data_IF_511901063714
#
_entry.id   IF_511901063714
#
_cell.length_a   1.000
_cell.length_b   1.000
_cell.length_c   1.000
_cell.angle_alpha   90.00
_cell.angle_beta   90.00
_cell.angle_gamma   90.00
#
_symmetry.space_group_name_H-M   'P 1'
#
loop_
_entity.id
_entity.type
_entity.pdbx_description
1 polymer ?
#
# COMPACT_ATOMS: atom_id res chain seq x y z
N UNK A 1 -6.39 5.98 14.72
CA UNK A 1 -5.98 6.43 13.13
C UNK A 1 -6.80 5.15 12.34
N UNK A 2 -7.71 5.92 11.47
CA UNK A 2 -8.69 5.09 10.45
C UNK A 2 -8.07 4.49 9.46
N UNK A 3 -8.17 2.83 9.11
CA UNK A 3 -7.37 2.41 8.25
C UNK A 3 -8.32 1.33 7.69
N UNK A 4 -7.61 0.37 6.22
CA UNK A 4 -9.38 0.11 5.92
C UNK A 4 -8.10 -1.39 4.64
N UNK A 5 -8.17 -2.52 5.68
CA UNK A 5 -7.79 -3.40 5.21
C UNK A 5 -8.54 -4.45 4.47
N UNK A 6 -9.92 -4.29 3.70
CA UNK A 6 -10.45 -4.77 2.93
C UNK A 6 -9.87 -4.09 1.65
N UNK A 7 -9.22 -3.20 1.47
CA UNK A 7 -8.41 -2.89 0.57
C UNK A 7 -7.20 -3.62 0.27
N UNK A 8 -6.31 -4.06 1.40
CA UNK A 8 -5.50 -5.34 0.93
C UNK A 8 -6.21 -6.63 1.20
N UNK A 9 -7.30 -7.21 1.59
CA UNK A 9 -7.40 -8.16 0.99
C UNK A 9 -8.32 -8.67 -0.42
N UNK A 10 -8.67 -7.08 -0.98
CA UNK A 10 -8.63 -7.46 -2.33
C UNK A 10 -7.48 -7.39 -3.20
N UNK A 11 -6.92 -7.51 -2.63
CA UNK A 11 -5.24 -7.23 -3.61
C UNK A 11 -4.79 -9.07 -3.25
N UNK A 12 -5.22 -9.50 -2.62
CA UNK A 12 -4.91 -10.91 -2.28
C UNK A 12 -3.21 -10.44 -1.70
N UNK A 13 -2.68 -9.71 -1.27
CA UNK A 13 -1.09 -9.15 -0.43
C UNK A 13 -1.35 -9.71 0.86
N UNK A 14 -0.13 -9.79 1.58
CA UNK A 14 0.05 -9.90 2.64
C UNK A 14 -0.70 -10.95 3.57
N UNK A 15 -1.14 -11.89 2.93
CA UNK A 15 -1.75 -12.63 3.37
C UNK A 15 -1.22 -13.80 4.79
N UNK A 16 -0.39 -13.72 5.28
CA UNK A 16 0.18 -15.12 5.88
C UNK A 16 0.61 -13.48 7.33
N UNK A 17 1.19 -12.17 6.78
CA UNK A 17 1.47 -10.91 7.56
C UNK A 17 -0.70 -10.76 8.48
N UNK A 18 -1.35 -10.79 7.67
CA UNK A 18 -2.62 -10.65 8.40
C UNK A 18 -3.66 -12.04 9.42
N UNK A 19 -2.96 -12.97 9.85
CA UNK A 19 -3.07 -13.45 10.77
C UNK A 19 -1.82 -13.23 12.58
N UNK A 20 -0.72 -13.02 11.63
CA UNK A 20 0.54 -12.15 12.41
C UNK A 20 -0.34 -11.05 13.28
N UNK A 21 -0.76 -9.76 12.33
CA UNK A 21 -1.15 -8.71 13.33
C UNK A 21 -2.74 -9.05 13.92
N UNK A 22 -3.59 -10.19 13.47
CA UNK A 22 -4.77 -10.37 14.12
C UNK A 22 -4.35 -11.43 15.47
N UNK A 23 -2.92 -11.90 15.62
CA UNK A 23 -2.49 -11.87 17.06
C UNK A 23 -2.50 -11.41 17.80
N UNK A 24 -1.89 -9.77 17.52
CA UNK A 24 -1.73 -8.64 18.61
C UNK A 24 -3.09 -7.80 18.46
N UNK A 25 -3.52 -7.85 19.68
CA UNK A 25 -5.16 -7.25 19.63
C UNK A 25 -4.51 -5.71 20.47
N UNK A 26 -4.83 -4.75 19.59
CA UNK A 26 -4.76 -3.15 19.48
C UNK A 26 -3.00 -2.81 19.55
N UNK A 27 -2.28 -3.79 19.09
CA UNK A 27 -0.77 -3.49 18.92
C UNK A 27 -0.65 -2.09 18.08
N UNK A 28 -0.32 -1.31 18.46
CA UNK A 28 0.22 0.32 17.90
C UNK A 28 1.16 0.05 16.61
N UNK A 29 2.16 -0.48 16.85
CA UNK A 29 2.95 -0.91 15.66
C UNK A 29 2.94 -1.65 14.27
N UNK A 30 1.83 -2.93 14.88
CA UNK A 30 0.70 -3.63 13.55
C UNK A 30 -0.06 -2.41 13.24
N UNK A 31 -0.89 -1.94 14.17
CA UNK A 31 -1.75 -0.59 13.23
C UNK A 31 -0.86 0.35 12.87
N UNK A 32 -0.09 0.79 13.25
CA UNK A 32 0.46 1.64 11.59
C UNK A 32 1.45 0.99 10.61
N UNK A 33 2.10 -0.04 10.58
CA UNK A 33 2.06 -1.23 9.31
C UNK A 33 0.57 -1.50 8.42
N UNK A 34 -0.07 -1.67 9.25
CA UNK A 34 -1.46 -1.89 8.60
C UNK A 34 -2.22 -0.83 7.85
N UNK A 35 -2.47 0.35 8.31
CA UNK A 35 -2.18 2.00 8.17
C UNK A 35 -2.00 1.93 7.10
N UNK A 36 -0.26 2.11 6.94
CA UNK A 36 0.36 2.08 5.77
C UNK A 36 0.28 2.05 4.81
N UNK A 37 0.51 0.20 5.10
CA UNK A 37 -0.33 -0.82 4.04
C UNK A 37 -1.70 -0.21 3.04
N UNK A 38 -2.75 -0.14 3.79
CA UNK A 38 -3.56 0.13 3.34
C UNK A 38 -3.76 1.55 2.41
N UNK A 39 -3.10 2.63 3.01
CA UNK A 39 -2.97 3.98 2.51
C UNK A 39 -2.17 3.95 1.26
N UNK A 40 -1.16 3.01 0.81
CA UNK A 40 -0.06 2.48 -0.13
C UNK A 40 -0.89 2.38 -1.37
N UNK A 41 -1.59 1.03 -0.69
CA UNK A 41 -2.82 0.55 -1.51
C UNK A 41 -3.86 1.93 -2.66
N UNK A 42 -4.84 2.77 -1.42
CA UNK A 42 -5.44 4.30 -1.80
C UNK A 42 -4.03 4.53 -2.67
N UNK A 43 -3.47 5.20 -2.03
CA UNK A 43 -2.59 6.12 -2.93
C UNK A 43 -2.02 5.62 -4.47
N UNK A 44 -2.04 4.54 -4.65
CA UNK A 44 -1.66 3.85 -6.50
C UNK A 44 -3.21 4.00 -6.75
N UNK A 45 -4.02 3.55 -6.37
CA UNK A 45 -5.64 3.55 -7.25
C UNK A 45 -5.98 5.03 -7.23
N UNK A 46 -5.71 6.14 -6.64
CA UNK A 46 -5.84 7.28 -6.44
C UNK A 46 -4.85 7.99 -7.71
N UNK A 47 -3.80 8.19 -7.75
CA UNK A 47 -2.59 7.93 -8.81
C UNK A 47 -3.08 7.51 -10.32
N UNK A 48 -3.73 6.03 -10.31
CA UNK A 48 -4.05 5.55 -11.50
C UNK A 48 -5.11 6.72 -12.30
N UNK A 49 -6.15 6.74 -11.38
CA UNK A 49 -7.33 8.06 -11.80
C UNK A 49 -6.72 8.67 -12.24
N UNK A 50 -5.48 9.82 -11.53
CA UNK A 50 -4.88 10.66 -11.63
C UNK A 50 -4.02 10.89 -13.31
N UNK A 51 -3.28 9.69 -13.79
CA UNK A 51 -2.92 9.60 -14.92
C UNK A 51 -3.52 9.92 -15.95
N UNK A 52 -4.96 9.47 -15.91
CA UNK A 52 -5.60 9.21 -17.07
C UNK A 52 -6.19 10.95 -17.07
N UNK A 53 -6.85 11.32 -15.82
CA UNK A 53 -6.89 13.52 -15.75
C UNK A 53 -6.05 13.69 -16.65
N UNK A 54 -4.54 13.47 -16.09
CA UNK A 54 -3.69 13.79 -17.12
C UNK A 54 -3.40 14.18 -17.87
N UNK A 55 -3.55 12.60 -18.74
CA UNK A 55 -3.53 12.41 -20.00
C UNK A 55 -4.87 13.05 -21.02
N UNK A 56 -5.85 13.09 -20.56
CA UNK A 56 -6.75 13.90 -20.49
C UNK A 56 -6.90 15.47 -21.01
N UNK A 57 -6.18 15.88 -19.94
CA UNK A 57 -5.82 17.40 -19.81
C UNK A 57 -4.96 17.75 -20.81
N UNK A 58 -4.13 16.88 -21.21
CA UNK A 58 -3.05 16.80 -22.13
C UNK A 58 -3.26 16.79 -23.84
N UNK A 59 -4.20 15.83 -23.83
CA UNK A 59 -4.97 15.82 -25.27
C UNK A 59 -6.20 16.85 -25.51
N UNK A 60 -6.39 17.55 -24.32
CA UNK A 60 -7.46 19.10 -24.68
C UNK A 60 -6.25 20.08 -24.93
N UNK A 61 -5.61 20.16 -24.55
CA UNK A 61 -3.98 21.23 -24.67
C UNK A 61 -3.05 21.15 -25.94
N UNK A 62 -3.58 19.35 -26.69
CA UNK A 62 -2.77 19.15 -27.93
C UNK A 62 -4.05 19.79 -28.62
N UNK A 63 -5.49 19.53 -28.61
CA UNK A 63 -5.63 19.99 -29.69
C UNK A 63 -6.30 21.13 -29.92
N UNK A 64 -5.74 21.67 -28.95
CA UNK A 64 -6.32 23.64 -28.88
C UNK A 64 -4.99 24.01 -29.64
N UNK A 65 -3.43 23.66 -28.95
CA UNK A 65 -1.96 24.27 -29.77
C UNK A 65 -1.81 23.08 -30.63
N UNK A 66 -2.12 22.29 -30.89
CA UNK A 66 -1.35 21.28 -32.44
C UNK A 66 0.02 21.39 -32.12
N UNK A 67 0.29 21.15 -30.57
CA UNK A 67 2.04 21.03 -30.28
C UNK A 67 2.88 19.57 -30.28
N UNK A 68 2.18 18.84 -30.13
CA UNK A 68 2.12 17.38 -29.79
C UNK A 68 2.72 16.42 -31.29
N UNK A 69 2.53 17.09 -32.59
CA UNK A 69 2.46 16.40 -33.35
C UNK A 69 4.26 15.83 -33.89
N UNK A 70 5.18 16.56 -33.25
CA UNK A 70 6.34 16.39 -33.21
C UNK A 70 7.84 16.59 -32.46
N UNK A 71 7.12 15.82 -31.52
CA UNK A 71 7.96 15.53 -29.85
C UNK A 71 8.05 13.87 -29.44
N UNK A 72 8.46 13.73 -29.11
CA UNK A 72 8.38 12.24 -28.58
C UNK A 72 8.01 12.46 -27.05
N UNK A 73 8.61 12.70 -26.38
CA UNK A 73 8.52 13.04 -25.09
C UNK A 73 8.40 14.56 -24.84
N UNK A 74 7.04 15.09 -24.16
CA UNK A 74 6.80 16.56 -23.46
C UNK A 74 6.67 16.59 -22.26
N UNK A 75 7.42 17.55 -21.49
CA UNK A 75 7.18 18.21 -20.53
C UNK A 75 5.68 18.83 -20.26
N UNK A 76 5.16 17.68 -19.62
CA UNK A 76 4.10 18.42 -19.14
C UNK A 76 3.56 18.89 -17.48
N UNK A 77 3.08 19.99 -17.18
CA UNK A 77 2.35 20.22 -16.25
C UNK A 77 0.81 20.27 -15.65
N UNK A 78 -0.04 19.95 -15.04
CA UNK A 78 -1.37 19.97 -14.73
C UNK A 78 -1.53 19.54 -13.41
N UNK A 79 -2.90 20.10 -12.37
CA UNK A 79 -3.21 19.99 -11.35
C UNK A 79 -3.36 18.47 -10.82
N UNK A 80 -3.43 17.38 -11.85
CA UNK A 80 -3.79 16.23 -11.68
C UNK A 80 -2.53 15.64 -11.33
N UNK A 81 -1.17 15.95 -12.10
CA UNK A 81 0.07 15.58 -11.97
C UNK A 81 0.66 16.34 -10.83
N UNK A 82 -0.25 17.50 -9.85
CA UNK A 82 0.90 18.16 -8.31
C UNK A 82 0.25 16.92 -8.29
N UNK A 83 -1.10 15.97 -7.28
CA UNK A 83 -1.94 15.41 -6.41
C UNK A 83 -0.67 13.98 -6.82
N UNK A 84 -0.39 13.53 -8.05
CA UNK A 84 0.42 11.92 -8.21
C UNK A 84 1.47 12.75 -7.62
N UNK A 85 2.65 13.95 -7.22
CA UNK A 85 3.34 14.18 -6.29
C UNK A 85 3.41 13.74 -5.32
N UNK A 86 2.18 14.25 -4.71
CA UNK A 86 1.80 14.39 -3.02
C UNK A 86 1.64 13.06 -2.77
N UNK A 87 1.16 11.91 -3.71
CA UNK A 87 0.53 10.74 -3.57
C UNK A 87 2.07 9.75 -3.35
N UNK A 88 2.85 9.96 -4.60
CA UNK A 88 4.44 9.44 -4.65
C UNK A 88 5.35 9.52 -3.38
N UNK A 89 5.74 10.95 -2.97
CA UNK A 89 5.84 11.36 -1.68
C UNK A 89 5.70 10.51 -0.72
N UNK A 90 4.27 10.70 -0.07
CA UNK A 90 3.63 9.76 0.52
C UNK A 90 3.71 8.17 0.67
N UNK A 91 3.75 7.51 -0.67
CA UNK A 91 4.17 5.96 -0.86
C UNK A 91 5.51 5.69 -0.17
N UNK A 92 6.29 6.41 -0.80
CA UNK A 92 7.49 6.77 -0.46
C UNK A 92 7.64 6.71 1.27
N UNK A 93 7.24 7.74 2.07
CA UNK A 93 7.56 8.12 2.90
C UNK A 93 6.62 6.57 3.79
N UNK A 94 5.38 6.10 3.48
CA UNK A 94 4.79 4.84 4.08
C UNK A 94 5.38 3.68 3.74
N UNK A 95 6.01 3.30 2.52
CA UNK A 95 6.98 2.27 2.91
C UNK A 95 8.28 2.13 3.08
N UNK A 96 8.92 3.34 3.26
CA UNK A 96 9.93 3.19 4.47
C UNK A 96 9.55 3.68 6.36
N UNK A 97 8.78 3.82 6.14
CA UNK A 97 8.16 3.76 7.68
C UNK A 97 7.75 2.15 7.93
N UNK A 98 7.17 1.47 6.97
CA UNK A 98 7.03 -0.12 7.23
C UNK A 98 8.24 -0.97 7.12
N UNK A 99 8.92 -0.25 6.76
CA UNK A 99 10.63 -1.05 6.46
C UNK A 99 11.13 -1.20 7.82
N UNK A 100 11.11 -0.29 8.08
CA UNK A 100 11.48 0.13 9.63
C UNK A 100 10.95 -0.24 10.95
N UNK A 101 9.61 -0.34 10.96
CA UNK A 101 8.26 -0.72 11.77
C UNK A 101 8.53 -2.48 11.64
N UNK A 102 8.76 -3.22 10.86
CA UNK A 102 9.03 -4.38 10.74
C UNK A 102 10.09 -4.82 11.54
N UNK A 103 11.20 -4.30 12.21
CA UNK A 103 12.02 -4.80 13.09
C UNK A 103 11.25 -4.48 14.22
N UNK A 104 10.32 -3.59 14.56
CA UNK A 104 9.59 -3.80 16.13
C UNK A 104 8.90 -5.17 16.19
N UNK A 105 8.17 -5.26 14.77
CA UNK A 105 7.05 -6.21 15.37
C UNK A 105 7.54 -7.64 15.20
N UNK A 106 9.04 -7.64 14.96
CA UNK A 106 9.71 -8.77 14.88
C UNK A 106 10.41 -8.97 16.41
N UNK A 107 10.65 -7.99 17.17
CA UNK A 107 11.33 -7.73 18.77
C UNK A 107 10.19 -7.97 19.28
N UNK A 108 8.92 -7.11 18.91
CA UNK A 108 7.73 -7.86 20.12
C UNK A 108 7.63 -9.25 19.58
N UNK A 109 7.60 -10.24 18.72
CA UNK A 109 7.26 -11.57 18.30
C UNK A 109 8.40 -12.91 19.42
N UNK A 110 9.87 -12.18 18.80
CA UNK A 110 11.09 -12.72 20.16
C UNK A 110 10.72 -12.35 21.07
N UNK A 111 10.51 -11.16 21.97
CA UNK A 111 10.03 -11.29 23.01
C UNK A 111 8.99 -12.05 23.41
N UNK A 112 7.61 -12.55 22.80
CA UNK A 112 6.65 -12.97 22.91
C UNK A 112 7.20 -14.51 23.47
N UNK A 113 8.13 -14.90 22.13
CA UNK A 113 8.97 -16.18 22.08
C UNK A 113 10.17 -16.90 23.27
N UNK A 114 10.04 -15.35 24.37
CA UNK A 114 11.57 -15.55 25.39
C UNK A 114 12.78 -15.15 24.77
N UNK A 115 12.67 -14.83 23.78
CA UNK A 115 14.03 -14.45 23.39
C UNK A 115 13.40 -12.51 23.48
N UNK A 116 13.93 -12.08 24.31
CA UNK A 116 14.24 -11.06 25.05
C UNK A 116 15.67 -10.15 24.16
N UNK A 117 15.18 -9.74 23.07
CA UNK A 117 16.28 -8.73 21.95
C UNK A 117 15.75 -7.44 21.78
N UNK A 118 16.17 -6.52 21.27
CA UNK A 118 16.16 -5.01 21.22
C UNK A 118 16.22 -4.87 19.86
N UNK A 119 15.94 -4.93 18.53
CA UNK A 119 16.46 -4.32 17.16
C UNK A 119 16.46 -2.78 17.04
N UNK A 120 17.36 -2.04 16.18
CA UNK A 120 17.15 -0.56 16.32
C UNK A 120 15.75 -0.67 15.57
N UNK A 121 15.89 0.92 15.27
CA UNK A 121 14.66 1.66 14.73
C UNK A 121 14.54 2.13 13.33
N UNK A 122 16.05 1.68 13.03
CA UNK A 122 15.99 1.54 11.48
C UNK A 122 16.55 0.16 10.88
N UNK A 123 16.19 -0.09 9.47
CA UNK A 123 16.63 -1.18 8.61
C UNK A 123 18.18 -0.77 8.40
N UNK A 124 18.51 0.39 7.84
CA UNK A 124 19.72 0.83 7.95
C UNK A 124 20.75 0.96 9.11
N UNK A 125 20.40 0.61 10.01
CA UNK A 125 21.21 0.76 11.55
C UNK A 125 21.18 -0.83 12.17
N UNK A 126 20.21 -1.84 11.83
CA UNK A 126 20.46 -3.21 11.99
C UNK A 126 20.77 -3.63 10.98
N UNK A 127 20.84 -3.47 9.60
CA UNK A 127 21.59 -4.15 8.39
C UNK A 127 23.37 -3.87 8.74
N UNK A 128 23.54 -2.58 9.01
CA UNK A 128 24.95 -2.21 9.42
C UNK A 128 25.71 -2.86 10.77
N UNK A 129 25.01 -3.51 11.44
CA UNK A 129 25.45 -4.38 12.97
C UNK A 129 24.87 -5.49 12.89
N UNK A 130 24.36 -6.58 11.55
CA UNK A 130 23.41 -7.28 11.64
C UNK A 130 24.08 -8.53 12.18
N UNK A 131 25.02 -8.62 12.43
CA UNK A 131 25.89 -9.95 13.30
C UNK A 131 25.83 -9.91 14.79
N UNK A 132 25.19 -8.21 15.31
CA UNK A 132 25.39 -8.57 16.81
C UNK A 132 23.77 -8.98 17.69
N UNK A 133 23.02 -8.78 16.60
CA UNK A 133 21.58 -9.21 17.22
C UNK A 133 21.68 -10.69 17.19
N UNK A 134 20.78 -11.28 18.70
CA UNK A 134 20.91 -13.09 18.74
C UNK A 134 19.61 -13.33 17.97
N UNK A 135 19.49 -13.18 16.81
CA UNK A 135 18.40 -13.20 15.59
C UNK A 135 18.48 -14.30 14.89
N UNK A 136 17.38 -15.30 14.34
CA UNK A 136 17.24 -16.38 13.63
C UNK A 136 17.94 -15.98 12.23
N UNK A 137 18.68 -17.09 12.11
CA UNK A 137 19.74 -16.39 10.74
C UNK A 137 18.82 -16.35 9.32
N UNK A 138 17.95 -16.79 9.19
CA UNK A 138 16.90 -17.01 7.85
C UNK A 138 16.21 -15.48 7.88
N UNK A 139 15.57 -15.48 9.33
CA UNK A 139 15.31 -13.86 9.34
C UNK A 139 16.16 -12.77 8.69
N UNK A 140 17.39 -12.80 9.43
CA UNK A 140 18.68 -11.90 9.30
C UNK A 140 18.35 -12.29 7.25
N UNK A 141 18.76 -13.45 7.42
CA UNK A 141 18.95 -13.04 5.93
C UNK A 141 17.92 -12.40 4.68
N UNK A 142 16.53 -12.99 5.27
CA UNK A 142 15.32 -11.95 4.27
C UNK A 142 15.50 -10.96 4.66
N UNK A 143 16.04 -10.44 5.80
CA UNK A 143 15.72 -9.00 6.24
C UNK A 143 17.21 -8.43 5.44
N UNK A 144 18.56 -8.77 5.05
CA UNK A 144 19.67 -8.79 4.28
C UNK A 144 19.32 -8.58 2.74
N UNK A 145 18.60 -9.44 2.55
CA UNK A 145 18.06 -9.78 0.84
C UNK A 145 17.50 -8.20 0.41
N UNK A 146 16.31 -8.41 1.01
CA UNK A 146 15.60 -6.82 0.82
C UNK A 146 16.62 -6.22 0.65
N UNK A 147 17.14 -5.90 1.61
CA UNK A 147 18.13 -4.39 1.93
C UNK A 147 18.98 -4.12 0.57
N UNK A 148 19.30 -5.24 0.66
CA UNK A 148 20.34 -5.12 -0.50
C UNK A 148 19.69 -5.33 -2.08
N UNK A 149 18.84 -5.87 -1.80
CA UNK A 149 18.00 -5.86 -3.77
C UNK A 149 17.62 -4.18 -4.22
N UNK A 150 16.92 -3.61 -2.83
CA UNK A 150 15.98 -2.13 -2.92
C UNK A 150 16.05 -1.44 -1.98
N UNK A 151 15.90 -2.09 -0.38
CA UNK A 151 15.18 -1.40 0.44
C UNK A 151 16.18 -0.23 0.59
N UNK A 152 17.65 -0.07 0.28
CA UNK A 152 18.63 0.55 0.80
C UNK A 152 18.47 2.11 0.02
N UNK A 153 17.98 1.52 -1.71
CA UNK A 153 17.52 2.82 -2.37
C UNK A 153 16.30 3.46 -2.54
N UNK A 154 15.34 2.73 -1.58
CA UNK A 154 14.17 3.37 -1.50
C UNK A 154 14.24 4.51 0.02
N UNK A 155 15.24 4.27 0.68
CA UNK A 155 15.66 5.07 1.73
C UNK A 155 16.52 6.35 1.13
N UNK A 156 17.63 6.22 0.07
CA UNK A 156 18.13 7.16 -0.67
C UNK A 156 17.37 7.79 -1.35
N UNK A 157 16.04 7.62 -2.17
CA UNK A 157 15.02 8.24 -2.57
C UNK A 157 14.38 8.95 -1.68
N UNK A 158 13.64 8.65 -0.63
CA UNK A 158 12.96 9.36 0.47
C UNK A 158 14.07 10.51 1.06
N UNK A 159 15.18 10.02 1.21
CA UNK A 159 16.14 11.66 1.69
C UNK A 159 16.12 12.25 0.70
N UNK A 160 16.36 12.12 -0.32
CA UNK A 160 15.73 13.42 -1.54
C UNK A 160 14.82 13.75 -1.32
N UNK A 161 13.57 13.30 -1.32
CA UNK A 161 12.48 13.86 -1.10
C UNK A 161 12.32 14.33 0.22
N UNK A 162 12.74 14.36 1.23
CA UNK A 162 12.37 14.94 2.56
C UNK A 162 13.47 16.34 2.44
N UNK A 163 14.55 16.28 2.01
CA UNK A 163 15.54 17.24 2.19
C UNK A 163 16.12 18.22 0.57
N UNK A 164 15.34 17.50 -0.56
CA UNK A 164 15.36 18.40 -1.60
C UNK A 164 13.73 18.69 -2.34
N UNK A 165 12.84 18.15 -2.14
CA UNK A 165 11.34 18.39 -2.51
C UNK A 165 11.46 18.59 -4.11
N UNK A 166 12.54 17.38 -4.69
CA UNK A 166 12.59 17.59 -6.25
C UNK A 166 12.70 16.12 -6.86
N UNK A 167 12.37 15.25 -6.15
CA UNK A 167 12.08 13.80 -6.13
C UNK A 167 11.62 13.22 -7.59
N UNK A 168 10.77 14.19 -7.68
CA UNK A 168 9.58 14.14 -9.05
C UNK A 168 9.41 15.37 -9.92
N UNK A 169 10.95 15.97 -10.45
CA UNK A 169 10.46 16.62 -11.27
C UNK A 169 10.86 16.60 -12.57
N UNK A 170 11.51 15.38 -12.77
CA UNK A 170 11.31 15.04 -14.84
C UNK A 170 9.89 14.14 -14.84
N UNK A 171 9.27 15.19 -15.29
CA UNK A 171 8.23 13.98 -15.78
C UNK A 171 7.79 14.20 -17.35
N UNK A 172 7.25 13.55 -18.13
CA UNK A 172 7.15 13.37 -19.56
C UNK A 172 5.60 13.05 -19.86
N UNK A 173 5.15 13.38 -21.07
CA UNK A 173 4.11 12.39 -21.80
C UNK A 173 5.08 11.75 -22.91
N UNK A 174 4.49 10.41 -23.25
CA UNK A 174 5.19 9.53 -24.21
C UNK A 174 4.25 9.16 -25.24
N UNK A 175 4.59 10.68 -26.01
CA UNK A 175 3.51 10.81 -27.34
C UNK A 175 2.94 9.71 -28.04
N UNK A 176 4.24 8.88 -28.12
CA UNK A 176 4.05 7.97 -29.47
C UNK A 176 3.73 6.34 -28.98
N UNK A 177 3.62 6.36 -27.87
CA UNK A 177 3.26 5.04 -27.16
C UNK A 177 2.26 5.12 -26.07
N UNK A 178 1.03 5.24 -26.63
CA UNK A 178 -0.46 5.14 -25.49
C UNK A 178 -0.37 6.17 -24.89
N UNK A 179 0.24 7.14 -24.84
CA UNK A 179 0.37 8.38 -24.08
C UNK A 179 0.62 8.56 -22.34
N UNK A 180 1.64 7.75 -22.34
CA UNK A 180 1.87 7.37 -21.09
C UNK A 180 2.84 8.42 -20.10
N UNK A 181 2.52 8.67 -18.88
CA UNK A 181 2.62 9.28 -18.01
C UNK A 181 4.05 8.82 -17.57
N UNK A 182 4.89 9.38 -17.91
CA UNK A 182 6.61 8.92 -17.45
C UNK A 182 7.36 9.82 -16.13
N UNK A 183 7.17 9.29 -14.97
CA UNK A 183 7.92 9.81 -14.30
C UNK A 183 9.19 9.95 -13.36
N UNK A 184 10.63 10.29 -13.52
CA UNK A 184 11.46 9.61 -13.84
C UNK A 184 12.46 10.08 -12.51
N UNK A 185 13.02 8.95 -11.81
CA UNK A 185 14.03 8.73 -10.45
C UNK A 185 15.71 8.88 -10.86
N UNK A 186 15.82 9.98 -10.47
CA UNK A 186 17.51 10.13 -10.02
C UNK A 186 18.52 8.86 -10.24
N UNK A 187 19.29 7.95 -11.49
CA UNK A 187 19.72 6.99 -11.33
C UNK A 187 21.08 7.21 -9.88
N UNK A 188 21.54 7.95 -9.12
CA UNK A 188 22.37 8.25 -8.35
C UNK A 188 21.89 9.36 -7.22
N UNK A 189 20.59 8.37 -6.40
CA UNK A 189 20.20 9.10 -5.28
C UNK A 189 21.29 9.71 -4.25
N UNK A 190 21.98 8.76 -4.30
CA UNK A 190 22.93 9.11 -2.94
C UNK A 190 23.91 10.32 -2.96
N UNK A 191 23.43 11.23 -3.78
CA UNK A 191 24.90 12.30 -4.50
C UNK A 191 23.84 13.51 -3.84
N UNK A 192 24.54 14.49 -2.90
CA UNK A 192 23.94 15.32 -2.03
C UNK A 192 23.56 16.60 -3.04
N UNK A 193 23.55 16.39 -4.43
CA UNK A 193 23.33 17.32 -5.25
C UNK A 193 22.54 17.23 -6.20
N UNK A 194 21.58 18.20 -6.31
CA UNK A 194 20.59 18.00 -7.33
C UNK A 194 21.06 17.99 -8.50
N UNK A 195 21.89 19.08 -8.59
CA UNK A 195 22.43 19.47 -10.37
C UNK A 195 23.46 18.51 -10.57
N UNK A 196 23.67 17.54 -9.76
CA UNK A 196 24.44 16.04 -10.27
C UNK A 196 23.67 14.87 -10.52
N UNK A 197 22.02 15.09 -10.96
CA UNK A 197 21.21 13.82 -10.78
C UNK A 197 21.60 13.49 -12.12
N UNK A 198 21.48 12.35 -12.65
CA UNK A 198 21.37 11.55 -14.01
C UNK A 198 20.11 11.06 -14.25
N UNK A 199 19.54 10.84 -15.07
CA UNK A 199 18.18 9.74 -15.38
C UNK A 199 19.00 9.14 -16.57
N UNK A 200 19.64 8.60 -16.80
CA UNK A 200 19.87 7.40 -18.19
C UNK A 200 19.04 6.40 -17.71
N UNK A 201 19.14 5.83 -16.84
CA UNK A 201 18.68 4.51 -16.51
C UNK A 201 16.65 4.55 -16.66
N UNK A 202 16.75 5.64 -16.83
CA UNK A 202 15.03 6.23 -16.87
C UNK A 202 14.29 5.10 -15.99
N UNK A 203 14.49 5.42 -14.80
CA UNK A 203 13.87 4.90 -13.57
C UNK A 203 12.48 5.42 -13.50
N UNK A 204 11.10 4.94 -13.94
CA UNK A 204 9.86 5.04 -13.60
C UNK A 204 9.81 4.78 -12.28
N UNK A 205 9.21 6.12 -11.49
CA UNK A 205 9.21 6.17 -10.01
C UNK A 205 7.72 5.42 -9.49
N UNK A 206 6.74 5.12 -10.44
CA UNK A 206 5.80 4.36 -10.08
C UNK A 206 5.75 2.36 -10.21
N UNK A 207 6.35 2.57 -11.12
CA UNK A 207 6.77 0.95 -11.21
C UNK A 207 8.19 1.06 -10.62
N UNK A 208 9.07 1.66 -9.85
CA UNK A 208 9.73 1.37 -9.08
C UNK A 208 9.05 0.98 -7.43
N UNK A 209 8.18 1.85 -6.95
CA UNK A 209 7.56 2.23 -5.98
C UNK A 209 6.64 0.76 -5.71
N UNK A 210 6.24 0.43 -6.67
CA UNK A 210 5.54 -0.72 -6.80
C UNK A 210 6.08 -2.01 -6.51
N UNK A 211 6.90 -2.37 -7.47
CA UNK A 211 7.91 -3.19 -6.96
C UNK A 211 9.11 -3.12 -5.67
N UNK A 212 8.90 -2.18 -4.81
CA UNK A 212 9.43 -1.64 -3.44
C UNK A 212 8.30 -2.45 -2.37
N UNK A 213 6.81 -2.26 -2.60
CA UNK A 213 5.94 -2.14 -2.03
C UNK A 213 5.94 -3.89 -2.16
N UNK A 214 5.72 -4.61 -3.25
CA UNK A 214 5.85 -6.10 -3.57
C UNK A 214 7.32 -6.67 -2.68
N UNK A 215 8.36 -6.00 -3.00
CA UNK A 215 9.52 -6.40 -1.83
C UNK A 215 9.03 -7.05 -0.25
N UNK A 216 8.58 -5.75 -0.33
CA UNK A 216 7.61 -5.82 1.55
C UNK A 216 6.95 -6.64 2.11
N UNK A 217 5.85 -6.91 0.88
CA UNK A 217 5.34 -7.98 1.01
C UNK A 217 5.60 -9.59 0.89
N UNK A 218 6.51 -9.74 0.24
CA UNK A 218 7.66 -10.72 0.40
C UNK A 218 8.30 -10.59 1.73
N UNK A 219 9.11 -9.87 2.60
CA UNK A 219 9.76 -10.29 3.50
C UNK A 219 8.74 -9.90 4.26
N UNK A 220 7.03 -9.16 4.66
CA UNK A 220 6.67 -9.50 5.89
C UNK A 220 5.73 -10.86 5.74
N UNK A 221 5.48 -11.94 4.83
CA UNK A 221 5.01 -12.80 4.87
C UNK A 221 6.30 -14.15 4.43
N UNK A 222 7.35 -13.59 4.28
CA UNK A 222 8.50 -14.49 4.57
C UNK A 222 8.97 -14.75 6.17
N UNK A 223 9.00 -13.48 6.89
CA UNK A 223 9.02 -13.95 8.37
C UNK A 223 8.13 -14.17 9.02
N UNK A 224 6.23 -14.05 8.34
CA UNK A 224 5.26 -14.46 9.10
C UNK A 224 5.25 -15.49 9.23
N UNK A 225 5.69 -16.62 7.75
CA UNK A 225 5.81 -17.91 7.50
C UNK A 225 6.72 -18.52 8.64
N UNK A 226 8.13 -17.93 8.69
CA UNK A 226 9.12 -18.45 10.00
C UNK A 226 8.71 -18.57 11.45
N UNK A 227 7.39 -17.49 11.54
CA UNK A 227 6.92 -17.66 12.84
C UNK A 227 5.20 -18.85 13.01
N UNK A 228 5.49 -19.05 11.92
CA UNK A 228 4.39 -19.98 12.29
C UNK A 228 2.76 -19.31 11.99
N UNK A 229 2.70 -18.39 10.84
CA UNK A 229 1.84 -17.89 10.74
C UNK A 229 1.14 -18.23 9.47
N UNK A 230 0.51 -18.84 9.41
CA UNK A 230 -0.84 -19.30 8.24
C UNK A 230 -1.28 -18.16 7.46
N UNK A 231 -1.76 -18.22 5.85
CA UNK A 231 -2.32 -17.66 5.12
C UNK A 231 -3.87 -17.39 5.86
N UNK A 232 -3.68 -15.89 5.65
CA UNK A 232 -5.74 -15.45 6.04
C UNK A 232 -5.61 -13.87 5.08
N UNK A 233 -6.95 -13.89 5.66
CA UNK A 233 -7.36 -11.99 5.64
C UNK A 233 -7.23 -11.71 6.68
N UNK A 234 -7.03 -10.53 6.74
CA UNK A 234 -7.21 -9.53 8.05
C UNK A 234 -8.33 -8.80 8.90
N UNK A 235 -9.65 -9.65 8.22
CA UNK A 235 -11.15 -9.09 9.14
C UNK A 235 -11.79 -10.51 9.53
N UNK A 236 -12.32 -10.14 10.47
CA UNK A 236 -13.98 -10.81 10.44
C UNK A 236 -14.78 -10.09 9.44
N UNK A 237 -15.74 -11.46 9.09
CA UNK A 237 -16.67 -11.26 7.58
C UNK A 237 -17.67 -11.21 8.70
N UNK A 238 -18.61 -10.06 8.81
CA UNK A 238 -20.05 -10.51 9.05
C UNK A 238 -21.22 -10.13 8.20
N UNK A 239 -22.01 -10.91 7.78
CA UNK A 239 -23.03 -11.59 6.68
C UNK A 239 -24.25 -10.90 7.22
N UNK A 240 -24.68 -9.76 7.02
CA UNK A 240 -26.24 -9.53 7.55
C UNK A 240 -26.98 -10.42 6.16
N UNK A 241 -27.81 -10.88 6.85
CA UNK A 241 -29.19 -11.26 5.43
C UNK A 241 -29.94 -10.27 5.87
N UNK A 242 -30.59 -10.05 5.08
CA UNK A 242 -32.08 -9.72 5.21
C UNK A 242 -32.85 -10.59 4.23
N UNK A 243 -34.53 -10.95 4.58
CA UNK A 243 -34.81 -11.64 3.58
C UNK A 243 -35.42 -11.31 2.43
N UNK A 244 -34.52 -10.08 1.57
CA UNK A 244 -34.55 -9.88 0.77
C UNK A 244 -33.57 -10.30 -0.31
N UNK A 245 -33.89 -10.10 -1.91
CA UNK A 245 -32.71 -10.36 -2.81
C UNK A 245 -31.44 -9.58 -2.71
N UNK A 246 -31.11 -9.07 -1.59
CA UNK A 246 -29.67 -8.01 -1.53
C UNK A 246 -29.27 -9.01 0.14
N UNK A 247 -27.94 -9.71 -0.54
CA UNK A 247 -26.99 -9.68 1.18
C UNK A 247 -26.36 -8.48 0.77
N UNK A 248 -26.07 -8.38 1.97
CA UNK A 248 -25.09 -6.85 2.55
C UNK A 248 -24.36 -7.74 3.45
N UNK A 249 -22.98 -7.64 3.28
CA UNK A 249 -21.47 -7.81 3.88
C UNK A 249 -21.20 -6.71 4.13
N UNK A 250 -20.97 -6.91 5.88
CA UNK A 250 -20.55 -6.04 6.64
C UNK A 250 -19.40 -6.63 7.10
N UNK A 251 -18.60 -6.00 6.58
CA UNK A 251 -17.01 -6.19 7.07
C UNK A 251 -16.49 -5.39 8.86
N UNK A 252 -16.63 -5.68 9.91
CA UNK A 252 -16.01 -5.52 10.79
C UNK A 252 -14.55 -5.61 11.36
N UNK A 253 -13.52 -4.28 11.33
CA UNK A 253 -12.42 -4.50 11.70
C UNK A 253 -12.49 -4.28 13.36
N UNK A 254 -11.88 -5.05 13.76
CA UNK A 254 -12.34 -4.84 15.53
C UNK A 254 -11.47 -3.46 15.82
N UNK A 255 -9.68 -4.09 15.35
CA UNK A 255 -8.73 -2.69 15.86
C UNK A 255 -8.85 -1.16 16.06
N UNK A 256 -9.83 -1.26 14.90
CA UNK A 256 -10.26 0.00 15.01
C UNK A 256 -11.82 0.51 14.95
N UNK A 257 -13.01 -0.22 15.56
CA UNK A 257 -14.28 -0.23 16.06
C UNK A 257 -14.83 0.23 15.31
N UNK A 258 -14.68 0.00 13.70
CA UNK A 258 -15.06 0.50 12.24
C UNK A 258 -16.00 -0.59 11.79
N UNK A 259 -17.20 -0.39 11.72
CA UNK A 259 -17.74 -1.34 10.34
C UNK A 259 -17.63 -0.37 8.70
N UNK A 260 -17.35 -1.74 7.89
CA UNK A 260 -17.52 -1.14 6.05
C UNK A 260 -18.53 -2.11 6.01
N UNK A 261 -18.87 -1.16 5.00
CA UNK A 261 -19.91 -2.36 4.22
C UNK A 261 -19.54 -2.43 2.42
N UNK A 262 -20.09 -3.65 2.59
CA UNK A 262 -19.56 -4.59 1.14
C UNK A 262 -20.73 -5.27 0.80
N UNK A 263 -22.23 -3.97 -0.08
CA UNK A 263 -23.14 -4.17 -0.90
C UNK A 263 -22.81 -5.31 -1.82
N UNK A 264 -22.63 -6.94 -1.81
CA UNK A 264 -22.87 -7.78 -3.01
C UNK A 264 -24.11 -8.06 -3.23
N UNK A 265 -24.59 -7.78 -4.07
CA UNK A 265 -25.36 -8.30 -5.26
C UNK A 265 -25.07 -9.88 -5.32
N UNK A 266 -24.94 -11.12 -4.88
CA UNK A 266 -24.87 -12.29 -5.48
C UNK A 266 -26.48 -12.46 -6.43
N UNK A 267 -26.29 -12.66 -7.52
CA UNK A 267 -27.24 -13.69 -8.21
C UNK A 267 -26.86 -14.78 -7.63
N UNK A 268 -27.62 -15.58 -6.83
CA UNK A 268 -28.14 -16.64 -6.95
C UNK A 268 -26.98 -17.98 -6.54
N UNK A 269 -25.98 -17.50 -6.18
CA UNK A 269 -25.30 -18.49 -5.67
C UNK A 269 -24.99 -18.94 -4.41
N UNK A 270 -25.53 -20.65 -3.97
CA UNK A 270 -25.37 -21.14 -2.85
C UNK A 270 -24.07 -21.16 -2.34
N UNK A 271 -23.64 -20.25 -1.39
CA UNK A 271 -22.22 -20.22 -0.78
C UNK A 271 -22.25 -21.11 0.42
N UNK A 272 -21.20 -21.81 -0.12
CA UNK A 272 -21.00 -23.13 1.36
C UNK A 272 -20.50 -22.33 2.20
N UNK A 273 -20.84 -22.16 3.54
CA UNK A 273 -20.79 -21.11 4.88
C UNK A 273 -19.61 -21.83 5.26
N UNK A 274 -18.51 -21.05 5.77
CA UNK A 274 -17.42 -21.19 7.09
C UNK A 274 -17.88 -19.39 7.58
N UNK A 275 -19.05 -19.99 8.84
CA UNK A 275 -19.43 -19.10 9.15
C UNK A 275 -18.63 -18.93 11.05
N UNK A 276 -18.20 -17.59 11.16
CA UNK A 276 -18.58 -16.47 12.49
C UNK A 276 -19.57 -15.35 12.32
N UNK A 277 -20.83 -16.72 13.07
CA UNK A 277 -21.61 -15.52 12.91
C UNK A 277 -21.56 -14.87 14.45
N UNK A 278 -21.29 -13.58 14.32
CA UNK A 278 -21.80 -13.04 15.58
C UNK A 278 -22.84 -12.48 15.36
N UNK A 279 -24.10 -12.20 16.38
CA UNK A 279 -25.46 -11.82 15.99
C UNK A 279 -25.41 -10.30 16.14
N UNK A 280 -26.11 -9.55 15.54
CA UNK A 280 -26.58 -8.41 15.36
C UNK A 280 -26.85 -7.80 16.60
N UNK A 281 -27.33 -8.69 17.41
CA UNK A 281 -28.00 -8.24 18.83
C UNK A 281 -26.69 -7.80 19.57
N UNK A 282 -25.63 -8.43 19.59
CA UNK A 282 -23.90 -8.73 20.31
C UNK A 282 -23.03 -7.22 19.94
N UNK A 283 -23.95 -6.81 18.54
CA UNK A 283 -22.87 -5.01 18.24
C UNK A 283 -24.04 -4.20 17.96
N UNK A 284 -23.63 -2.64 18.71
CA UNK A 284 -24.40 -1.90 18.63
C UNK A 284 -24.49 -0.64 17.90
N UNK A 285 -24.83 -1.25 16.49
CA UNK A 285 -24.85 -0.60 15.09
C UNK A 285 -25.00 0.56 14.99
N UNK A 286 -25.59 1.51 16.11
CA UNK A 286 -25.81 2.98 16.02
C UNK A 286 -24.62 4.01 16.63
N UNK A 287 -23.65 3.25 17.09
CA UNK A 287 -22.28 3.63 16.91
C UNK A 287 -21.42 4.06 15.69
N UNK A 288 -21.50 3.70 14.06
CA UNK A 288 -20.82 3.95 13.46
C UNK A 288 -21.26 4.73 12.84
N UNK A 289 -20.06 5.19 11.83
CA UNK A 289 -19.81 5.70 10.63
C UNK A 289 -19.72 5.72 9.54
N UNK A 290 -20.02 5.59 7.98
CA UNK A 290 -20.27 5.26 6.68
C UNK A 290 -19.34 5.43 5.87
N UNK A 291 -18.64 5.27 4.72
CA UNK A 291 -17.41 5.06 4.28
C UNK A 291 -17.81 4.76 2.68
N UNK A 292 -17.44 5.72 1.77
CA UNK A 292 -17.54 5.23 0.11
C UNK A 292 -16.33 4.27 -0.09
N UNK A 293 -15.95 3.47 -1.32
CA UNK A 293 -15.32 3.17 -2.01
C UNK A 293 -14.89 3.36 -3.79
N UNK A 294 -13.86 3.40 -4.41
CA UNK A 294 -13.86 3.40 -5.74
C UNK A 294 -13.27 2.06 -6.17
N UNK A 295 -13.60 1.61 -7.23
CA UNK A 295 -13.73 -0.21 -7.53
C UNK A 295 -11.58 0.02 -8.62
N UNK A 296 -10.87 -0.40 -8.64
CA UNK A 296 -10.13 -0.94 -9.15
C UNK A 296 -9.11 -2.30 -9.21
N UNK A 297 -9.52 -2.84 -8.14
CA UNK A 297 -8.96 -4.31 -7.73
C UNK A 297 -9.61 -5.48 -8.25
N UNK A 298 -11.18 -4.88 -9.24
CA UNK A 298 -11.92 -6.01 -9.82
C UNK A 298 -12.18 -6.00 -10.99
N UNK A 299 -11.95 -7.04 -11.72
CA UNK A 299 -12.14 -7.80 -13.09
C UNK A 299 -13.85 -8.48 -13.27
N UNK A 300 -13.84 -8.55 -12.07
CA UNK A 300 -15.74 -8.77 -12.08
C UNK A 300 -16.95 -7.66 -12.04
N UNK A 301 -17.42 -7.83 -13.01
CA UNK A 301 -18.36 -7.15 -12.99
C UNK A 301 -19.49 -6.92 -11.21
N UNK A 302 -19.20 -5.79 -10.31
CA UNK A 302 -20.15 -5.94 -8.87
C UNK A 302 -20.80 -4.48 -9.01
N UNK A 303 -21.34 -4.58 -9.32
CA UNK A 303 -22.45 -2.96 -9.59
C UNK A 303 -22.83 -2.53 -7.60
N UNK A 304 -22.20 -1.39 -7.52
CA UNK A 304 -22.09 -1.11 -5.89
C UNK A 304 -23.21 -0.24 -6.25
N UNK A 305 -24.26 0.15 -5.37
CA UNK A 305 -25.08 1.40 -5.45
C UNK A 305 -24.73 2.25 -3.18
N UNK A 306 -25.00 3.21 -3.56
CA UNK A 306 -24.81 3.70 -2.10
C UNK A 306 -26.60 4.82 -1.42
N UNK A 307 -26.09 3.60 -0.14
CA UNK A 307 -27.38 4.42 0.86
C UNK A 307 -26.85 5.59 1.74
N UNK A 308 -27.52 6.96 1.69
CA UNK A 308 -26.95 7.59 2.71
C UNK A 308 -28.34 7.17 3.86
N UNK A 309 -28.11 7.62 5.06
CA UNK A 309 -28.99 7.86 6.03
C UNK A 309 -28.75 8.90 6.68
N UNK A 310 -29.60 9.49 7.15
CA UNK A 310 -29.34 10.45 7.29
C UNK A 310 -28.86 10.89 8.90
#
# INVERSE_FOLDING_TARGET
MSYRLDLVNRTGMFKNYANWYSSYELDEVHNNISYRISSVIASFEKIKILEDECIKQFTLFEKDTGISKKSKMINFKSPSLYEIFINTSYIILSIRIIQNSILNIISKEESKRGNKISLPNSMNDFTKKIHKFSLNSTIKEHINTYWNSNGRLLKDYRDIDEHHNFLVDKVYIDNFNDKNLIILLPDNPNVKSYRKYKFDKKINALEFLLKEFLEIEILLNSISKLYDYPEGDFHYKFYIYDNNPNNMEIIYEKNNDTLMNMESFMKNSKVKQQNIIVKPEEVNMNKFSFIKYPKFFNDKESFYKIFKVT
#
